data_IF_105460150553
#
_entry.id   IF_105460150553
#
_cell.length_a   1.000
_cell.length_b   1.000
_cell.length_c   1.000
_cell.angle_alpha   90.00
_cell.angle_beta   90.00
_cell.angle_gamma   90.00
#
_symmetry.space_group_name_H-M   'P 1'
#
loop_
_entity.id
_entity.type
_entity.pdbx_description
1 polymer ?
#
# COMPACT_ATOMS: atom_id res chain seq x y z
N UNK A 1 3.46 8.93 -2.36
CA UNK A 1 4.43 7.59 -1.87
C UNK A 1 5.58 8.24 -1.49
N UNK A 2 6.25 7.39 -0.21
CA UNK A 2 7.72 8.50 0.01
C UNK A 2 8.87 6.99 0.37
N UNK A 3 8.50 5.90 0.30
CA UNK A 3 9.44 5.11 -0.24
C UNK A 3 8.98 3.74 -0.49
N UNK A 4 10.01 2.88 -1.19
CA UNK A 4 9.76 1.73 -1.57
C UNK A 4 10.51 0.55 -0.87
N UNK A 5 10.01 -0.68 -1.17
CA UNK A 5 10.84 -1.76 -0.18
C UNK A 5 10.75 -2.73 -0.99
N UNK A 6 11.27 -4.04 -0.57
CA UNK A 6 10.84 -5.07 -1.39
C UNK A 6 9.55 -5.80 -0.80
N UNK A 7 9.41 -6.24 0.51
CA UNK A 7 7.95 -6.43 1.14
C UNK A 7 6.48 -5.13 0.94
N UNK A 8 7.07 -3.97 0.37
CA UNK A 8 5.80 -3.23 0.49
C UNK A 8 6.50 -1.88 -0.20
N UNK A 9 5.04 -0.68 0.05
CA UNK A 9 5.60 0.59 0.20
C UNK A 9 5.06 1.37 1.29
N UNK A 10 5.52 2.63 1.95
CA UNK A 10 5.09 3.92 2.91
C UNK A 10 4.46 4.71 1.88
N UNK A 11 3.33 4.81 2.32
CA UNK A 11 2.14 6.17 2.10
C UNK A 11 2.05 6.83 3.16
N UNK A 12 2.55 7.96 2.62
CA UNK A 12 2.30 9.11 3.06
C UNK A 12 0.51 9.51 3.33
N UNK A 13 0.01 9.63 4.22
CA UNK A 13 -1.19 9.77 4.28
C UNK A 13 -1.76 11.18 4.71
N UNK A 14 -0.96 11.78 5.55
CA UNK A 14 -0.80 13.01 5.90
C UNK A 14 0.39 13.67 6.73
N UNK A 15 0.77 15.15 6.47
CA UNK A 15 2.12 14.55 7.53
C UNK A 15 2.12 14.09 8.85
N UNK A 16 3.35 13.84 8.73
CA UNK A 16 3.89 13.27 9.56
C UNK A 16 3.31 11.71 10.54
N UNK A 17 2.34 11.59 9.76
CA UNK A 17 1.62 9.61 9.38
C UNK A 17 1.72 8.94 8.00
N UNK A 18 2.52 7.79 7.92
CA UNK A 18 2.70 6.65 6.70
C UNK A 18 2.21 5.61 7.11
N UNK A 19 1.72 4.95 6.31
CA UNK A 19 1.18 3.62 6.09
C UNK A 19 2.01 3.09 5.38
N UNK A 20 1.86 1.70 5.92
CA UNK A 20 2.33 0.58 5.49
C UNK A 20 1.59 -0.34 4.00
N UNK A 21 1.99 -0.02 2.77
CA UNK A 21 0.93 -0.83 2.20
C UNK A 21 2.03 -2.24 1.51
N UNK A 22 1.62 -3.57 2.16
CA UNK A 22 2.71 -4.74 2.40
C UNK A 22 2.06 -5.48 0.78
N UNK A 23 3.09 -5.75 -0.08
CA UNK A 23 3.38 -6.18 -1.03
C UNK A 23 2.00 -7.14 -2.12
N UNK A 24 1.75 -7.97 -0.67
CA UNK A 24 0.40 -8.90 -1.00
C UNK A 24 -0.95 -8.33 -1.04
N UNK A 25 -1.17 -7.08 -0.76
CA UNK A 25 -1.74 -5.84 -0.25
C UNK A 25 -2.15 -5.01 -1.17
N UNK A 26 -1.18 -4.83 -2.52
CA UNK A 26 -0.83 -4.29 -3.48
C UNK A 26 -1.92 -4.33 -4.80
N UNK A 27 -1.93 -5.79 -5.38
CA UNK A 27 -2.94 -6.22 -6.02
C UNK A 27 -3.74 -7.65 -5.98
N UNK A 28 -4.86 -7.87 -6.95
CA UNK A 28 -5.50 -8.85 -6.37
C UNK A 28 -4.77 -10.06 -7.05
N UNK A 29 -3.69 -9.96 -7.94
CA UNK A 29 -2.43 -10.91 -8.64
C UNK A 29 -1.47 -10.88 -7.95
N UNK A 30 -0.77 -11.97 -7.84
CA UNK A 30 0.44 -11.94 -6.91
C UNK A 30 1.32 -11.04 -7.68
N UNK A 31 1.88 -9.96 -6.99
CA UNK A 31 3.00 -9.13 -7.57
C UNK A 31 4.17 -9.44 -6.97
N UNK A 32 5.53 -9.75 -7.77
CA UNK A 32 6.97 -10.18 -7.59
C UNK A 32 7.48 -9.20 -7.11
N UNK A 33 7.45 -7.79 -7.62
CA UNK A 33 8.21 -6.35 -7.20
C UNK A 33 7.42 -5.50 -7.25
N UNK A 34 7.36 -4.42 -6.04
CA UNK A 34 6.78 -3.64 -5.96
C UNK A 34 6.79 -2.29 -7.21
N UNK A 35 7.95 -2.25 -7.76
CA UNK A 35 8.59 -1.26 -8.30
C UNK A 35 8.34 -1.70 -9.57
N UNK A 36 7.20 -2.90 -10.58
CA UNK A 36 6.82 -3.23 -11.51
C UNK A 36 5.50 -2.35 -11.08
N UNK A 37 4.71 -2.19 -9.83
CA UNK A 37 3.00 -1.30 -10.01
C UNK A 37 3.06 -0.12 -9.36
N UNK A 38 4.09 0.05 -8.36
CA UNK A 38 3.94 1.38 -7.99
C UNK A 38 5.39 2.15 -7.93
N UNK A 39 5.12 3.64 -8.07
CA UNK A 39 6.25 4.40 -8.58
C UNK A 39 6.46 5.89 -7.46
N UNK A 40 7.16 5.59 -7.10
CA UNK A 40 7.94 6.78 -6.23
C UNK A 40 6.56 8.31 -6.63
N UNK A 41 6.18 8.92 -6.01
CA UNK A 41 5.64 9.80 -5.90
C UNK A 41 4.64 9.97 -6.48
N UNK A 42 4.27 8.35 -6.74
CA UNK A 42 2.69 7.90 -7.34
C UNK A 42 1.51 8.40 -5.89
N UNK A 43 0.45 9.21 -5.95
CA UNK A 43 -0.34 8.92 -6.02
C UNK A 43 -1.21 8.40 -5.98
N UNK A 44 -1.77 7.24 -4.66
CA UNK A 44 -2.14 6.08 -5.14
C UNK A 44 -3.67 6.07 -4.06
N UNK A 45 -4.87 5.43 -4.43
CA UNK A 45 -5.48 5.21 -3.45
C UNK A 45 -5.80 3.70 -2.33
N UNK A 46 -5.44 4.17 -1.46
CA UNK A 46 -5.85 2.70 -0.33
C UNK A 46 -6.95 2.97 0.74
N UNK A 47 -6.69 1.97 1.26
CA UNK A 47 -8.08 1.89 2.40
C UNK A 47 -7.27 0.88 3.85
N UNK A 48 -7.42 1.74 4.50
CA UNK A 48 -7.30 1.48 6.19
C UNK A 48 -7.58 -0.14 6.56
N UNK A 49 -6.81 -0.80 7.05
CA UNK A 49 -7.52 -2.37 7.19
C UNK A 49 -6.75 -2.77 8.22
N UNK A 50 -6.02 -2.07 9.50
CA UNK A 50 -5.64 -2.00 10.81
C UNK A 50 -5.03 -0.78 11.23
N UNK A 51 -5.16 -0.66 12.44
CA UNK A 51 -4.26 0.39 13.17
C UNK A 51 -3.82 -0.29 14.55
N UNK A 52 -2.64 -0.42 14.70
CA UNK A 52 -1.74 -0.72 16.10
C UNK A 52 -1.83 0.45 16.73
N UNK A 53 -2.85 0.23 18.15
CA UNK A 53 -2.75 1.37 19.04
C UNK A 53 -1.77 1.24 20.06
N UNK A 54 -0.75 0.50 19.94
CA UNK A 54 0.59 0.73 20.43
C UNK A 54 1.74 0.98 20.09
N UNK A 55 1.67 0.66 18.43
CA UNK A 55 2.97 1.06 17.85
C UNK A 55 2.64 2.26 16.93
N UNK A 56 1.35 2.76 17.03
CA UNK A 56 0.85 3.76 15.60
C UNK A 56 1.01 3.09 14.23
N UNK A 57 1.29 1.77 14.02
CA UNK A 57 1.39 1.28 12.93
C UNK A 57 0.33 1.11 12.11
N UNK A 58 0.09 2.00 10.96
CA UNK A 58 -1.34 2.06 10.32
C UNK A 58 -0.76 0.67 9.16
N UNK A 59 -2.17 -0.23 8.72
CA UNK A 59 -1.68 -1.26 7.85
C UNK A 59 -2.47 -0.71 6.48
N UNK A 60 -2.47 -0.69 5.14
CA UNK A 60 -3.24 -0.33 3.82
C UNK A 60 -3.28 -1.48 3.08
N UNK A 61 -4.48 -1.54 2.22
CA UNK A 61 -4.23 -2.38 1.04
C UNK A 61 -5.19 -1.45 0.12
N UNK A 62 -4.46 -1.59 -1.32
CA UNK A 62 -5.33 -1.46 -2.59
C UNK A 62 -5.84 -2.09 -3.07
N UNK A 63 -5.79 -3.39 -2.97
CA UNK A 63 -7.15 -4.57 -3.41
C UNK A 63 -8.26 -3.77 -3.66
N UNK A 64 -8.94 -3.53 -3.07
CA UNK A 64 -10.30 -3.29 -2.30
C UNK A 64 -11.09 -1.96 -3.51
N UNK A 65 -9.19 -1.33 -3.81
CA UNK A 65 -9.80 0.13 -4.78
C UNK A 65 -9.57 -0.20 -6.35
N UNK A 66 -9.29 -1.41 -6.76
CA UNK A 66 -8.92 -1.92 -8.11
C UNK A 66 -10.13 -2.28 -8.70
N UNK A 67 -10.36 -1.92 -9.71
CA UNK A 67 -11.54 -3.07 -10.40
C UNK A 67 -11.16 -4.68 -10.65
N UNK A 68 -12.50 -5.37 -10.31
CA UNK A 68 -12.74 -6.51 -9.91
C UNK A 68 -12.38 -7.18 -11.29
N UNK A 69 -11.11 -7.59 -11.38
CA UNK A 69 -9.76 -8.51 -12.74
C UNK A 69 -11.60 -9.05 -13.22
N UNK A 70 -11.90 -8.76 -14.60
CA UNK A 70 -13.08 -9.66 -15.73
C UNK A 70 -12.15 -10.22 -16.23
N UNK A 71 -12.21 -11.62 -15.50
CA UNK A 71 -11.75 -12.65 -16.36
C UNK A 71 -12.92 -12.71 -17.20
#
# INVERSE_FOLDING_TARGET
MVGIKEFGAFINLKPGTDGLLHISRIANKRVEKVEDVLSMGEQVLVRVIDIDAKTGKISLTRKDMLPADKD
#
